data_IF_387107909864
#
_entry.id   IF_387107909864
#
_cell.length_a   1.000
_cell.length_b   1.000
_cell.length_c   1.000
_cell.angle_alpha   90.00
_cell.angle_beta   90.00
_cell.angle_gamma   90.00
#
_symmetry.space_group_name_H-M   'P 1'
#
loop_
_entity.id
_entity.type
_entity.pdbx_description
1 polymer ?
#
# COMPACT_ATOMS: atom_id res chain seq x y z
N UNK A 1 -14.79 -3.52 11.40
CA UNK A 1 -13.61 -3.36 12.45
C UNK A 1 -13.29 -1.97 13.26
N UNK A 2 -12.45 -2.46 14.66
CA UNK A 2 -11.69 -0.83 15.06
C UNK A 2 -10.88 -0.55 13.92
N UNK A 3 -10.12 0.67 14.29
CA UNK A 3 -8.54 1.09 13.30
C UNK A 3 -7.80 0.04 14.42
N UNK A 4 -6.47 -0.44 13.34
CA UNK A 4 -5.69 -1.66 13.27
C UNK A 4 -4.88 -0.65 14.41
N UNK A 5 -4.03 -1.47 15.37
CA UNK A 5 -3.24 -0.81 16.86
C UNK A 5 -2.12 -0.44 15.73
N UNK A 6 -2.00 1.13 15.93
CA UNK A 6 -0.55 1.65 15.62
C UNK A 6 0.89 1.22 15.90
N UNK A 7 1.78 0.60 15.51
CA UNK A 7 3.48 0.03 16.04
C UNK A 7 4.09 0.72 16.03
N UNK A 8 3.81 2.10 15.74
CA UNK A 8 5.16 3.39 15.67
C UNK A 8 5.43 3.90 16.64
N UNK A 9 5.02 3.76 18.06
CA UNK A 9 4.92 3.56 19.28
C UNK A 9 6.28 3.15 19.88
N UNK A 10 6.56 2.07 19.06
CA UNK A 10 7.31 0.83 19.81
C UNK A 10 8.49 1.09 18.71
N UNK A 11 9.85 1.22 19.42
CA UNK A 11 11.21 1.80 19.07
C UNK A 11 11.84 0.28 17.84
N UNK A 12 11.13 -0.54 18.02
CA UNK A 12 11.61 -1.55 17.52
C UNK A 12 10.56 -1.95 15.86
N UNK A 13 9.83 -0.95 15.84
CA UNK A 13 8.93 -1.29 14.79
C UNK A 13 8.65 0.41 14.09
N UNK A 14 9.63 1.33 14.75
CA UNK A 14 9.18 2.97 13.88
C UNK A 14 9.96 2.70 12.54
N UNK A 15 10.09 3.68 11.75
CA UNK A 15 10.33 3.76 10.98
C UNK A 15 11.84 4.62 10.73
N UNK A 16 13.17 4.14 10.59
CA UNK A 16 14.54 4.32 10.96
C UNK A 16 14.72 5.80 10.05
N UNK A 17 15.93 6.29 10.06
CA UNK A 17 16.34 7.20 9.77
C UNK A 17 17.75 6.92 8.91
N UNK A 18 16.64 6.00 7.77
CA UNK A 18 17.82 4.96 6.96
C UNK A 18 17.07 5.42 5.78
N UNK A 19 18.39 5.39 4.26
CA UNK A 19 18.03 4.97 3.06
C UNK A 19 17.15 3.28 2.66
N UNK A 20 15.76 3.20 2.63
CA UNK A 20 15.57 1.78 2.34
C UNK A 20 15.17 2.03 1.34
N UNK A 21 14.97 0.27 0.49
CA UNK A 21 14.16 0.08 -0.48
C UNK A 21 12.75 0.01 -0.59
N UNK A 22 11.99 0.41 -1.39
CA UNK A 22 10.68 0.68 -1.30
C UNK A 22 10.17 0.04 -2.72
N UNK A 23 8.96 -0.85 -2.47
CA UNK A 23 8.72 -1.98 -3.19
C UNK A 23 7.27 -1.45 -3.56
N UNK A 24 6.70 -1.11 -4.91
CA UNK A 24 5.19 -1.77 -5.31
C UNK A 24 5.04 -3.28 -5.29
N UNK A 25 4.13 -3.57 -4.73
CA UNK A 25 3.56 -5.32 -4.04
C UNK A 25 2.69 -5.42 -4.16
N UNK A 26 2.43 -6.75 -5.37
CA UNK A 26 0.82 -7.00 -5.99
C UNK A 26 0.59 -8.41 -4.95
N UNK A 27 -0.13 -8.56 -4.43
CA UNK A 27 -0.57 -9.83 -3.63
C UNK A 27 -1.75 -10.48 -4.03
N UNK A 28 -1.66 -11.60 -4.58
CA UNK A 28 -2.83 -12.48 -4.95
C UNK A 28 -3.80 -12.62 -4.24
N UNK A 29 -4.78 -13.00 -4.83
CA UNK A 29 -6.19 -13.53 -3.71
C UNK A 29 -5.96 -15.02 -3.47
N UNK A 30 -6.40 -15.27 -2.02
CA UNK A 30 -6.60 -16.16 -1.33
C UNK A 30 -7.43 -17.29 -1.82
N UNK A 31 -8.27 -17.16 -3.15
CA UNK A 31 -9.13 -17.83 -3.57
C UNK A 31 -8.83 -17.90 -5.41
N UNK A 32 -8.87 -18.76 -6.13
CA UNK A 32 -8.70 -18.87 -7.54
C UNK A 32 -9.95 -18.73 -8.23
N UNK A 33 -11.21 -18.79 -7.80
CA UNK A 33 -12.07 -17.73 -8.79
C UNK A 33 -12.08 -16.14 -8.59
N UNK A 34 -10.87 -15.83 -8.29
CA UNK A 34 -10.93 -14.41 -7.89
C UNK A 34 -10.76 -13.56 -9.05
N UNK A 35 -10.99 -12.47 -9.70
CA UNK A 35 -10.47 -11.57 -10.69
C UNK A 35 -9.28 -10.80 -10.82
N UNK A 36 -8.98 -10.17 -11.49
CA UNK A 36 -7.73 -9.04 -11.14
C UNK A 36 -7.91 -7.79 -10.48
N UNK A 37 -9.35 -7.50 -10.22
CA UNK A 37 -9.96 -6.70 -9.52
C UNK A 37 -9.71 -6.52 -8.13
N UNK A 38 -9.42 -7.98 -7.91
CA UNK A 38 -9.54 -8.69 -6.51
C UNK A 38 -7.98 -8.38 -5.85
N UNK A 39 -7.06 -8.56 -6.92
CA UNK A 39 -5.46 -8.02 -6.52
C UNK A 39 -5.46 -6.94 -5.44
N UNK A 40 -4.97 -7.02 -4.42
CA UNK A 40 -4.28 -6.37 -3.05
C UNK A 40 -3.00 -5.55 -3.69
N UNK A 41 -3.16 -3.91 -3.81
CA UNK A 41 -2.08 -3.19 -4.31
C UNK A 41 -1.37 -2.51 -2.56
N UNK A 42 -0.26 -2.68 -2.22
CA UNK A 42 0.41 -2.03 -1.75
C UNK A 42 2.28 -1.35 -2.51
N UNK A 43 1.85 0.03 -2.01
CA UNK A 43 3.76 0.49 -1.71
C UNK A 43 4.20 -0.08 -0.37
N UNK A 44 5.11 -0.62 -0.17
CA UNK A 44 5.99 -1.66 1.31
C UNK A 44 7.41 -1.14 1.08
N UNK A 45 7.93 -1.06 2.64
CA UNK A 45 9.74 -1.23 2.48
C UNK A 45 9.48 -1.70 3.71
N UNK A 46 10.92 -2.88 3.93
CA UNK A 46 10.78 -3.43 5.11
C UNK A 46 11.71 -2.55 6.32
N UNK A 47 11.13 -3.11 7.40
CA UNK A 47 11.49 -2.13 8.76
C UNK A 47 12.03 -2.81 9.80
N UNK A 48 13.38 -2.46 10.03
CA UNK A 48 14.18 -2.80 11.21
C UNK A 48 14.50 -4.82 11.04
N UNK A 49 14.74 -5.62 11.49
CA UNK A 49 14.51 -7.32 11.09
C UNK A 49 13.42 -7.59 10.23
N UNK A 50 14.68 -8.42 9.29
CA UNK A 50 13.95 -8.87 8.15
C UNK A 50 12.14 -8.85 8.02
N UNK A 51 11.60 -9.81 9.30
CA UNK A 51 9.98 -9.93 9.57
C UNK A 51 8.86 -8.83 9.47
N UNK A 52 9.25 -7.38 9.78
CA UNK A 52 8.83 -6.41 9.96
C UNK A 52 8.70 -5.33 8.64
N UNK A 53 7.30 -4.85 8.39
CA UNK A 53 6.96 -4.34 7.18
C UNK A 53 5.88 -3.70 7.19
N UNK A 54 6.24 -1.85 6.56
CA UNK A 54 5.59 -1.04 6.54
C UNK A 54 4.82 -1.00 5.48
N UNK A 55 3.25 -0.50 5.11
CA UNK A 55 2.45 -0.99 4.13
C UNK A 55 1.72 0.43 4.03
N UNK A 56 1.80 1.24 2.92
CA UNK A 56 0.75 1.97 2.24
C UNK A 56 -0.03 1.14 1.76
N UNK A 57 -1.54 1.15 1.96
CA UNK A 57 -2.79 0.18 1.31
C UNK A 57 -3.98 1.00 1.85
N UNK A 58 -5.23 1.45 0.70
CA UNK A 58 -6.07 1.48 0.98
C UNK A 58 -6.78 -0.45 1.49
N UNK A 59 -7.89 -0.61 2.00
CA UNK A 59 -8.39 -1.96 2.33
C UNK A 59 -9.87 -1.75 2.43
N UNK A 60 -10.69 -2.98 1.87
CA UNK A 60 -12.09 -3.57 1.86
C UNK A 60 -12.27 -3.86 3.67
N UNK A 61 -13.23 -2.88 4.08
CA UNK A 61 -13.67 -3.04 5.22
C UNK A 61 -15.09 -3.61 4.98
N UNK A 62 -15.83 -4.97 5.65
CA UNK A 62 -17.35 -5.68 5.34
C UNK A 62 -17.33 -5.80 7.05
N UNK A 63 -17.77 -4.26 7.87
CA UNK A 63 -18.50 -4.47 9.35
C UNK A 63 -19.73 -4.36 9.43
N UNK A 64 -20.43 -5.52 10.23
CA UNK A 64 -21.88 -5.66 10.33
C UNK A 64 -22.26 -4.43 11.16
N UNK A 65 -21.26 -3.94 11.94
CA UNK A 65 -21.79 -2.83 12.71
C UNK A 65 -21.08 -1.91 12.49
N UNK A 66 -20.68 -1.48 11.04
CA UNK A 66 -20.57 -0.43 10.44
C UNK A 66 -20.97 0.64 10.00
N UNK A 67 -20.64 2.10 10.40
CA UNK A 67 -21.73 3.10 9.50
C UNK A 67 -21.18 2.50 7.97
N UNK A 68 -22.83 3.11 7.32
CA UNK A 68 -22.89 3.05 5.80
C UNK A 68 -22.16 3.96 5.12
N UNK A 69 -21.98 3.55 3.81
CA UNK A 69 -22.51 1.96 3.21
C UNK A 69 -21.26 0.64 3.27
N UNK A 70 -21.84 0.05 3.29
CA UNK A 70 -21.21 -1.31 3.67
C UNK A 70 -20.96 -2.67 2.25
N UNK A 71 -20.04 -2.92 1.69
CA UNK A 71 -18.59 -2.80 1.99
C UNK A 71 -17.67 -1.41 1.84
N UNK A 72 -17.08 -0.92 2.29
CA UNK A 72 -16.35 0.17 2.37
C UNK A 72 -14.65 0.04 2.09
N UNK A 73 -14.32 1.41 1.78
CA UNK A 73 -13.02 0.99 1.27
C UNK A 73 -12.50 2.55 2.53
N UNK A 74 -11.25 1.84 3.19
CA UNK A 74 -10.52 2.75 3.94
C UNK A 74 -8.93 2.62 4.25
N UNK A 75 -8.56 3.91 4.49
CA UNK A 75 -7.35 3.99 4.70
C UNK A 75 -6.86 4.17 5.87
N UNK A 76 -6.25 3.09 6.25
CA UNK A 76 -6.10 3.27 8.01
C UNK A 76 -4.72 4.55 8.32
N UNK A 77 -4.03 4.95 7.63
CA UNK A 77 -2.47 5.17 7.43
C UNK A 77 -1.42 4.26 7.12
N UNK A 78 -0.51 4.56 7.65
CA UNK A 78 0.68 3.40 6.77
C UNK A 78 0.66 2.38 8.00
N UNK A 79 0.71 1.31 7.44
CA UNK A 79 0.64 0.09 9.01
C UNK A 79 1.64 -0.99 8.84
N UNK A 80 2.66 -0.85 10.00
CA UNK A 80 3.71 -1.38 10.25
C UNK A 80 3.01 -3.25 10.37
N UNK A 81 3.43 -4.13 10.07
CA UNK A 81 2.58 -5.72 10.08
C UNK A 81 3.97 -6.29 10.06
N UNK A 82 4.26 -7.73 10.51
CA UNK A 82 5.28 -8.18 10.23
C UNK A 82 4.61 -9.70 8.98
N UNK A 83 5.81 -9.77 8.70
CA UNK A 83 5.20 -10.55 7.14
C UNK A 83 4.81 -11.96 7.43
N UNK A 84 3.33 -12.02 6.58
CA UNK A 84 2.42 -13.18 6.98
C UNK A 84 2.93 -14.38 5.47
N UNK A 85 2.05 -15.05 5.36
CA UNK A 85 1.91 -15.42 4.43
C UNK A 85 2.06 -15.27 2.88
N UNK A 86 0.95 -14.30 3.34
CA UNK A 86 0.26 -13.57 1.05
C UNK A 86 1.75 -12.95 1.37
N UNK A 87 2.75 -12.37 2.36
CA UNK A 87 4.00 -11.21 2.04
C UNK A 87 4.89 -12.22 1.27
N UNK A 88 5.67 -13.96 1.55
CA UNK A 88 5.89 -14.23 1.14
C UNK A 88 5.79 -14.57 -0.45
N UNK A 89 4.32 -14.72 -1.16
CA UNK A 89 3.91 -14.70 -2.39
C UNK A 89 3.70 -13.90 -3.04
N UNK A 90 3.83 -12.18 -2.39
CA UNK A 90 3.69 -11.33 -2.83
C UNK A 90 4.68 -10.92 -4.05
N UNK A 91 4.08 -10.63 -5.19
CA UNK A 91 4.84 -10.18 -6.41
C UNK A 91 5.90 -8.53 -5.89
N UNK A 92 6.59 -7.84 -5.91
CA UNK A 92 7.42 -6.87 -6.05
C UNK A 92 8.06 -6.16 -7.00
N UNK A 93 8.39 -4.67 -7.37
CA UNK A 93 8.80 -4.57 -8.03
C UNK A 93 9.36 -3.25 -7.32
N UNK A 94 10.74 -3.26 -7.14
CA UNK A 94 11.71 -1.96 -6.78
C UNK A 94 11.51 -0.93 -7.08
N UNK A 95 11.03 0.09 -6.84
CA UNK A 95 10.38 1.77 -7.14
C UNK A 95 12.07 2.53 -6.74
N UNK A 96 12.77 2.28 -6.09
CA UNK A 96 13.95 3.00 -5.70
C UNK A 96 14.30 2.81 -3.90
N UNK A 97 15.45 3.10 -3.87
CA UNK A 97 16.35 3.95 -2.51
C UNK A 97 15.60 5.82 -1.85
N UNK A 98 14.32 5.50 -1.37
CA UNK A 98 13.84 6.62 -0.50
C UNK A 98 14.59 6.76 0.88
N UNK A 99 14.80 7.81 1.11
CA UNK A 99 15.15 8.56 2.83
C UNK A 99 13.56 8.61 3.38
N UNK A 100 14.46 8.75 4.92
CA UNK A 100 12.77 8.69 5.57
C UNK A 100 12.48 9.74 5.35
N UNK A 101 12.72 11.31 4.56
CA UNK A 101 11.85 12.32 5.01
C UNK A 101 10.77 11.90 3.41
N UNK A 102 11.54 11.02 2.15
CA UNK A 102 10.89 11.12 0.93
C UNK A 102 9.83 9.80 1.59
N UNK A 103 9.75 8.93 2.62
CA UNK A 103 9.00 8.15 3.05
C UNK A 103 7.81 8.25 4.00
N UNK A 104 7.86 9.72 4.25
CA UNK A 104 7.23 10.45 5.14
C UNK A 104 6.25 11.37 4.03
N UNK A 105 6.98 11.49 3.15
CA UNK A 105 6.37 12.66 2.29
C UNK A 105 5.37 11.63 1.68
N UNK A 106 5.78 10.82 1.38
CA UNK A 106 4.78 9.30 0.62
C UNK A 106 3.72 9.15 1.42
N UNK A 107 3.73 8.86 3.14
CA UNK A 107 3.11 8.61 3.50
C UNK A 107 1.83 9.91 3.66
N UNK A 108 2.40 10.43 4.06
CA UNK A 108 1.26 12.05 3.77
C UNK A 108 0.55 12.32 2.48
N UNK A 109 1.05 12.50 1.32
CA UNK A 109 0.34 12.37 0.05
C UNK A 109 -0.48 11.04 -0.41
N UNK A 110 -0.46 10.09 1.04
CA UNK A 110 -1.09 8.79 0.99
C UNK A 110 -2.56 9.21 1.83
N UNK A 111 -2.72 10.26 3.18
CA UNK A 111 -3.46 10.52 3.69
C UNK A 111 -4.35 11.43 2.86
N UNK A 112 -3.98 12.12 2.04
CA UNK A 112 -4.54 13.07 1.22
C UNK A 112 -5.26 12.75 0.55
N UNK A 113 -5.42 11.59 0.10
CA UNK A 113 -6.28 10.81 -0.91
C UNK A 113 -7.56 10.39 -0.68
N UNK A 114 -8.71 10.81 -0.68
CA UNK A 114 -10.00 10.58 -0.17
C UNK A 114 -10.09 8.86 -0.54
N UNK A 115 -10.82 7.86 0.31
CA UNK A 115 -11.45 6.74 0.16
C UNK A 115 -12.68 6.93 -0.22
N UNK A 116 -12.85 6.26 -1.82
CA UNK A 116 -14.44 6.81 -1.94
C UNK A 116 -15.47 5.57 -1.42
N UNK A 117 -16.39 5.60 -1.23
CA UNK A 117 -17.38 4.70 -1.30
C UNK A 117 -17.51 3.78 -2.46
N UNK A 118 -17.61 2.88 -2.63
CA UNK A 118 -17.69 1.73 -3.52
C UNK A 118 -19.46 1.90 -4.37
N UNK A 119 -19.02 2.89 -5.23
CA UNK A 119 -20.04 2.75 -5.67
C UNK A 119 -19.74 1.91 -7.46
N UNK A 120 -18.77 0.83 -7.20
CA UNK A 120 -18.51 -0.30 -8.48
C UNK A 120 -17.87 -0.02 -9.44
N UNK A 121 -17.05 1.32 -9.23
CA UNK A 121 -15.73 1.84 -10.12
C UNK A 121 -14.52 2.04 -9.61
N UNK A 122 -14.39 2.47 -8.07
CA UNK A 122 -13.32 2.69 -7.33
C UNK A 122 -13.40 1.61 -6.97
N UNK A 123 -11.66 0.93 -6.43
CA UNK A 123 -11.42 -0.14 -5.68
C UNK A 123 -9.33 0.46 -4.82
N UNK A 124 -9.00 -0.21 -4.24
CA UNK A 124 -7.64 -0.32 -3.77
C UNK A 124 -6.50 0.27 -4.73
N UNK A 125 -7.02 -0.63 -6.29
CA UNK A 125 -5.78 -0.49 -6.88
C UNK A 125 -6.11 0.86 -7.81
N UNK A 126 -6.97 1.89 -7.92
CA UNK A 126 -7.29 3.33 -8.32
C UNK A 126 -7.02 4.04 -7.30
N UNK A 127 -6.94 3.80 -6.05
CA UNK A 127 -6.54 5.04 -5.22
C UNK A 127 -4.67 4.75 -5.44
N UNK A 128 -3.86 3.50 -5.11
CA UNK A 128 -3.01 3.12 -5.36
C UNK A 128 -2.41 4.01 -6.49
N UNK A 129 -2.95 3.73 -7.89
CA UNK A 129 -2.55 4.30 -9.13
C UNK A 129 -2.80 6.07 -9.13
N UNK A 130 -3.72 6.96 -8.50
CA UNK A 130 -3.65 8.02 -7.67
C UNK A 130 -2.61 8.20 -6.70
N UNK A 131 -1.64 7.73 -6.31
CA UNK A 131 -0.58 7.67 -5.15
C UNK A 131 0.06 8.16 -6.08
N UNK A 132 0.21 6.84 -6.51
CA UNK A 132 1.55 7.00 -7.97
C UNK A 132 1.91 8.44 -8.34
N UNK A 133 0.58 8.61 -9.15
CA UNK A 133 0.93 9.87 -9.80
C UNK A 133 0.64 10.91 -9.17
N UNK A 134 0.60 10.80 -7.90
CA UNK A 134 0.97 12.04 -6.75
C UNK A 134 1.98 12.14 -6.38
N UNK A 135 2.86 10.99 -6.46
CA UNK A 135 4.05 10.16 -6.41
C UNK A 135 5.00 11.34 -7.52
N UNK A 136 4.77 11.22 -8.64
CA UNK A 136 5.31 11.76 -9.44
C UNK A 136 5.43 13.00 -9.48
N UNK A 137 4.14 13.75 -9.30
CA UNK A 137 3.86 15.26 -9.29
C UNK A 137 4.87 16.00 -7.91
N UNK A 138 5.10 15.20 -7.11
CA UNK A 138 6.10 15.28 -6.15
C UNK A 138 7.43 15.16 -6.17
N UNK A 139 7.88 14.68 -6.92
CA UNK A 139 9.46 14.17 -7.71
C UNK A 139 10.04 13.14 -6.75
N UNK A 140 8.82 12.34 -6.30
CA UNK A 140 8.86 10.91 -5.76
C UNK A 140 9.27 10.01 -6.41
N UNK A 141 8.63 9.80 -7.42
CA UNK A 141 8.67 8.82 -8.54
C UNK A 141 9.43 9.54 -9.77
N UNK A 142 10.11 9.01 -10.82
CA UNK A 142 10.40 9.53 -11.55
C UNK A 142 9.46 9.07 -13.08
N UNK A 143 8.95 9.77 -14.11
CA UNK A 143 8.15 8.86 -15.28
C UNK A 143 8.26 7.96 -15.58
N UNK A 144 9.75 7.72 -15.73
CA UNK A 144 10.01 6.19 -16.07
C UNK A 144 9.77 5.18 -15.15
N UNK A 145 9.85 5.64 -13.89
CA UNK A 145 9.64 4.98 -12.32
C UNK A 145 7.78 4.37 -12.46
N UNK A 146 7.00 5.03 -13.15
CA UNK A 146 6.02 5.34 -12.73
C UNK A 146 5.80 4.12 -14.00
N UNK A 147 6.13 4.19 -15.42
CA UNK A 147 6.05 3.32 -16.59
C UNK A 147 6.36 2.14 -16.23
N UNK A 148 7.48 1.58 -15.16
CA UNK A 148 8.08 0.52 -14.82
C UNK A 148 7.24 -0.19 -14.46
N UNK A 149 6.59 0.50 -13.07
CA UNK A 149 5.51 0.19 -12.13
C UNK A 149 3.80 -0.41 -13.15
N UNK A 150 4.08 0.29 -14.11
CA UNK A 150 2.63 -0.05 -14.79
C UNK A 150 2.73 -1.06 -15.69
N UNK A 151 4.25 -1.25 -16.21
CA UNK A 151 4.89 -2.33 -17.27
C UNK A 151 4.75 -3.85 -16.28
N UNK A 152 4.81 -3.50 -14.32
CA UNK A 152 4.99 -4.52 -13.59
C UNK A 152 3.38 -5.03 -13.77
N UNK A 153 2.75 -4.31 -13.50
CA UNK A 153 0.89 -4.93 -13.06
C UNK A 153 0.75 -5.29 -14.38
N UNK A 154 0.88 -5.00 -15.80
CA UNK A 154 0.44 -5.93 -16.95
C UNK A 154 0.51 -6.97 -17.18
N UNK A 155 2.39 -7.38 -16.42
CA UNK A 155 2.69 -8.78 -16.21
C UNK A 155 2.55 -9.19 -15.31
N UNK A 156 1.86 -8.80 -14.40
CA UNK A 156 1.27 -10.18 -13.23
C UNK A 156 -0.24 -10.75 -13.59
N UNK A 157 -0.78 -10.48 -14.30
CA UNK A 157 -1.90 -11.13 -14.61
C UNK A 157 -2.45 -10.91 -16.21
#
# INVERSE_FOLDING_TARGET
MPAPISLDYWPAYSDRDENLEVFFAIYKPPLPSSSVRDLRWSICWKIQNHLSWRHIQAVQEQSLLGLPPQPRYVYWGALTKSAGPADASALRHLMGVYSLADRRRLEQLALEIPVMAPGGTWNCQDWLQELLNRMVAAGLLSREGWEAVFAFMRAAY
#
